data_IF_772318130483
#
_entry.id   IF_772318130483
#
_cell.length_a   1.000
_cell.length_b   1.000
_cell.length_c   1.000
_cell.angle_alpha   90.00
_cell.angle_beta   90.00
_cell.angle_gamma   90.00
#
_symmetry.space_group_name_H-M   'P 1'
#
loop_
_entity.id
_entity.type
_entity.pdbx_description
1 polymer ?
#
# COMPACT_ATOMS: atom_id res chain seq x y z
N UNK A 1 46.67 12.01 -26.45
CA UNK A 1 45.87 13.41 -26.75
C UNK A 1 44.43 12.93 -26.49
N UNK A 2 43.37 13.72 -25.76
CA UNK A 2 43.15 14.99 -25.59
C UNK A 2 41.31 14.52 -26.81
N UNK A 3 40.21 14.54 -26.01
CA UNK A 3 39.86 15.60 -25.71
C UNK A 3 38.52 15.03 -24.82
N UNK A 4 38.75 15.86 -23.25
CA UNK A 4 37.67 16.19 -22.63
C UNK A 4 36.76 16.62 -23.16
N UNK A 5 35.38 16.70 -22.44
CA UNK A 5 33.99 17.51 -22.78
C UNK A 5 33.12 16.60 -21.37
N UNK A 6 32.89 17.70 -20.71
CA UNK A 6 32.24 17.70 -19.35
C UNK A 6 30.27 18.35 -19.88
N UNK A 7 29.30 17.38 -18.79
CA UNK A 7 28.45 18.50 -18.45
C UNK A 7 27.42 18.45 -19.90
N UNK A 8 26.10 18.69 -19.25
CA UNK A 8 25.08 18.84 -18.40
C UNK A 8 24.15 17.85 -18.09
N UNK A 9 23.76 17.31 -17.12
CA UNK A 9 22.65 16.23 -16.11
C UNK A 9 22.51 17.31 -15.94
N UNK A 10 21.39 17.99 -15.78
CA UNK A 10 20.39 18.80 -15.04
C UNK A 10 19.49 17.87 -14.54
N UNK A 11 19.96 17.57 -13.29
CA UNK A 11 18.84 16.70 -12.23
C UNK A 11 18.34 17.79 -11.85
N UNK A 12 17.11 17.87 -12.35
CA UNK A 12 15.68 18.22 -12.05
C UNK A 12 15.86 17.33 -10.11
N UNK A 13 16.52 18.08 -9.54
CA UNK A 13 15.79 17.90 -8.05
C UNK A 13 14.94 18.18 -7.88
N UNK A 14 13.77 16.69 -7.25
CA UNK A 14 12.54 17.22 -7.06
C UNK A 14 13.55 16.52 -5.31
N UNK A 15 13.11 17.54 -4.61
CA UNK A 15 13.21 18.09 -3.10
C UNK A 15 11.49 16.85 -2.87
N UNK A 16 12.17 15.56 -2.62
CA UNK A 16 11.47 14.78 -2.09
C UNK A 16 11.16 15.79 -0.38
N UNK A 17 9.91 16.11 -0.01
CA UNK A 17 10.05 16.45 1.51
C UNK A 17 10.37 15.39 1.98
N UNK A 18 10.66 15.86 3.49
CA UNK A 18 10.87 14.99 4.52
C UNK A 18 9.69 14.37 4.81
N UNK A 19 9.16 13.26 4.09
CA UNK A 19 8.37 12.02 4.68
C UNK A 19 8.52 11.03 4.94
N UNK A 20 9.73 10.50 5.16
CA UNK A 20 10.51 8.98 5.04
C UNK A 20 10.32 8.70 6.57
N UNK A 21 9.62 9.21 7.27
CA UNK A 21 9.93 8.91 8.75
C UNK A 21 8.23 8.09 9.20
N UNK A 22 7.53 9.11 8.35
CA UNK A 22 5.83 9.28 8.65
C UNK A 22 5.13 7.70 7.20
N UNK A 23 5.56 7.84 6.57
CA UNK A 23 5.25 7.41 5.19
C UNK A 23 5.90 5.90 4.83
N UNK A 24 6.89 5.50 5.76
CA UNK A 24 7.43 3.76 6.53
C UNK A 24 5.93 3.06 7.27
N UNK A 25 5.96 4.10 8.09
CA UNK A 25 4.41 3.90 9.61
C UNK A 25 3.36 3.99 8.35
N UNK A 26 3.07 4.60 7.86
CA UNK A 26 1.59 5.01 6.60
C UNK A 26 1.47 3.63 6.20
N UNK A 27 2.84 3.07 5.29
CA UNK A 27 2.63 1.73 4.16
C UNK A 27 2.56 0.65 4.85
N UNK A 28 3.04 0.45 6.29
CA UNK A 28 2.81 -0.53 6.96
C UNK A 28 1.41 -0.32 7.43
N UNK A 29 0.55 0.61 8.35
CA UNK A 29 -0.66 0.57 8.63
C UNK A 29 -1.35 0.49 7.29
N UNK A 30 -1.27 0.77 5.70
CA UNK A 30 -2.31 0.56 4.70
C UNK A 30 -2.10 -1.25 4.54
N UNK A 31 -0.57 -1.48 4.53
CA UNK A 31 -0.13 -3.19 4.15
C UNK A 31 -0.88 -4.13 5.15
N UNK A 32 -1.49 -3.69 6.86
CA UNK A 32 -2.06 -4.45 7.69
C UNK A 32 -3.59 -4.24 6.89
N UNK A 33 -4.34 -3.17 7.08
CA UNK A 33 -5.30 -3.10 6.61
C UNK A 33 -5.77 -4.04 4.99
N UNK A 34 -4.64 -3.91 4.60
CA UNK A 34 -4.80 -5.11 2.91
C UNK A 34 -4.85 -6.29 3.73
N UNK A 35 -4.01 -6.86 4.37
CA UNK A 35 -3.57 -7.86 5.11
C UNK A 35 -4.93 -8.55 5.64
N UNK A 36 -5.95 -7.12 6.55
CA UNK A 36 -7.18 -8.01 7.02
C UNK A 36 -8.31 -8.01 6.08
N UNK A 37 -8.16 -7.25 4.96
CA UNK A 37 -9.17 -8.03 3.82
C UNK A 37 -8.81 -8.92 3.03
N UNK A 38 -7.47 -9.66 2.59
CA UNK A 38 -6.90 -10.92 2.41
C UNK A 38 -7.20 -11.95 3.28
N UNK A 39 -7.10 -12.07 4.58
CA UNK A 39 -7.51 -13.05 5.61
C UNK A 39 -8.97 -13.23 5.96
N UNK A 40 -9.78 -11.88 5.06
CA UNK A 40 -10.95 -12.34 5.75
C UNK A 40 -12.04 -13.06 4.34
N UNK A 41 -11.10 -12.37 2.94
CA UNK A 41 -11.21 -13.16 1.64
C UNK A 41 -10.73 -14.86 1.84
N UNK A 42 -9.71 -15.32 2.48
CA UNK A 42 -9.15 -16.57 2.69
C UNK A 42 -9.98 -17.33 3.31
N UNK A 43 -10.90 -16.31 4.30
CA UNK A 43 -11.41 -17.45 5.30
C UNK A 43 -12.95 -17.53 4.77
N UNK A 44 -13.72 -17.11 3.62
CA UNK A 44 -14.79 -17.24 2.80
C UNK A 44 -15.61 -16.08 3.25
N UNK A 45 -15.29 -14.91 3.59
CA UNK A 45 -16.01 -13.24 3.06
C UNK A 45 -15.99 -13.60 1.86
N UNK A 46 -17.56 -13.01 1.70
CA UNK A 46 -17.59 -11.83 0.08
C UNK A 46 -17.24 -10.24 0.26
N UNK A 47 -16.83 -9.69 -0.54
CA UNK A 47 -16.54 -8.61 -0.75
C UNK A 47 -17.28 -7.17 0.41
N UNK A 48 -17.91 -7.49 0.48
CA UNK A 48 -19.54 -6.67 1.41
C UNK A 48 -19.28 -7.00 2.69
N UNK A 49 -19.12 -8.33 3.21
CA UNK A 49 -18.71 -8.51 4.69
C UNK A 49 -17.35 -8.38 4.75
N UNK A 50 -16.09 -8.65 4.20
CA UNK A 50 -14.90 -7.97 4.27
C UNK A 50 -14.89 -6.63 4.54
N UNK A 51 -15.42 -5.68 3.19
CA UNK A 51 -15.36 -4.56 3.75
C UNK A 51 -15.94 -3.84 5.44
N UNK A 52 -17.49 -4.87 5.78
CA UNK A 52 -17.69 -3.96 6.56
C UNK A 52 -17.07 -4.59 8.31
N UNK A 53 -16.61 -5.72 7.89
CA UNK A 53 -15.58 -6.24 8.97
C UNK A 53 -14.50 -5.50 9.54
N UNK A 54 -13.63 -4.77 8.21
CA UNK A 54 -12.23 -4.30 7.95
C UNK A 54 -12.83 -2.98 8.57
N UNK A 55 -13.91 -2.10 7.96
CA UNK A 55 -14.02 -1.16 8.56
C UNK A 55 -14.30 -0.61 9.67
N UNK A 56 -15.54 -1.58 10.73
CA UNK A 56 -15.90 -1.78 11.68
C UNK A 56 -14.73 -1.93 12.98
N UNK A 57 -13.73 -3.08 12.48
CA UNK A 57 -12.48 -3.25 13.15
C UNK A 57 -11.21 -2.39 13.03
N UNK A 58 -11.51 -0.99 12.32
CA UNK A 58 -10.39 -0.17 12.55
C UNK A 58 -10.70 0.57 13.78
N UNK A 59 -9.07 0.96 14.35
CA UNK A 59 -9.44 2.23 15.50
C UNK A 59 -7.91 2.85 15.48
N UNK A 60 -7.62 3.66 15.81
CA UNK A 60 -6.64 4.58 16.42
C UNK A 60 -6.15 5.05 14.60
N UNK A 61 -4.92 5.14 14.58
CA UNK A 61 -4.89 5.49 13.19
C UNK A 61 -4.74 5.11 12.29
N UNK A 62 -5.45 3.76 12.02
CA UNK A 62 -5.88 3.12 10.82
C UNK A 62 -7.45 3.59 10.45
N UNK A 63 -8.07 4.32 11.45
CA UNK A 63 -9.32 5.32 11.17
C UNK A 63 -9.90 5.80 10.08
N UNK A 64 -8.40 7.09 9.87
CA UNK A 64 -8.16 7.71 8.36
C UNK A 64 -8.58 6.95 6.89
N UNK A 65 -8.37 5.55 7.51
CA UNK A 65 -8.36 4.70 5.50
C UNK A 65 -9.73 4.44 6.11
N UNK A 66 -10.58 4.51 6.68
CA UNK A 66 -12.06 3.96 6.53
C UNK A 66 -12.41 4.03 4.65
N UNK A 67 -12.63 5.53 4.48
CA UNK A 67 -12.88 5.82 3.02
C UNK A 67 -12.41 4.99 1.83
N UNK A 68 -11.11 4.57 2.26
CA UNK A 68 -9.89 4.01 1.33
C UNK A 68 -10.27 2.12 1.40
N UNK A 69 -10.49 1.91 2.63
CA UNK A 69 -11.12 0.18 2.30
C UNK A 69 -11.60 -0.47 1.42
N UNK A 70 -12.68 0.33 0.53
CA UNK A 70 -13.65 -0.32 -0.18
C UNK A 70 -12.92 0.06 -1.64
N UNK A 71 -12.11 0.54 -2.01
CA UNK A 71 -11.00 0.45 -2.87
C UNK A 71 -9.93 -0.68 -2.83
N UNK A 72 -9.09 -0.72 -1.40
CA UNK A 72 -8.40 -1.71 -0.94
C UNK A 72 -9.28 -3.21 -1.52
N UNK A 73 -10.38 -3.17 -0.98
CA UNK A 73 -11.11 -4.42 -0.94
C UNK A 73 -11.52 -4.92 -2.64
N UNK A 74 -11.58 -3.67 -3.44
CA UNK A 74 -12.33 -4.21 -4.71
C UNK A 74 -10.76 -4.68 -5.40
N UNK A 75 -9.77 -4.07 -5.13
CA UNK A 75 -8.69 -4.32 -5.74
C UNK A 75 -8.80 -6.12 -5.10
N UNK A 76 -8.18 -6.08 -3.92
CA UNK A 76 -8.02 -7.50 -3.65
C UNK A 76 -9.18 -8.71 -4.07
N UNK A 77 -10.58 -7.68 -3.97
CA UNK A 77 -11.40 -9.01 -4.77
C UNK A 77 -11.47 -9.31 -6.28
N UNK A 78 -10.96 -8.25 -6.66
CA UNK A 78 -10.25 -9.01 -8.40
C UNK A 78 -9.15 -9.88 -8.54
N UNK A 79 -8.34 -9.85 -7.43
CA UNK A 79 -7.02 -10.86 -7.95
C UNK A 79 -8.06 -12.35 -7.63
N UNK A 80 -6.82 -13.22 -8.12
CA UNK A 80 -7.13 -14.48 -8.37
C UNK A 80 -6.70 -15.40 -7.14
N UNK A 81 -7.75 -16.02 -6.65
CA UNK A 81 -7.67 -16.76 -5.05
C UNK A 81 -6.13 -17.37 -4.47
N UNK A 82 -5.69 -17.99 -5.94
CA UNK A 82 -4.40 -18.61 -5.59
C UNK A 82 -3.47 -17.57 -5.10
N UNK A 83 -3.21 -16.52 -5.27
CA UNK A 83 -2.28 -15.36 -5.36
C UNK A 83 -2.38 -14.99 -4.08
N UNK A 84 -3.62 -14.74 -3.32
CA UNK A 84 -3.70 -14.43 -1.64
C UNK A 84 -2.87 -15.11 -0.99
N UNK A 85 -1.98 -14.70 -0.17
CA UNK A 85 -0.85 -14.78 0.49
C UNK A 85 -0.23 -13.95 1.53
N UNK A 86 0.70 -13.88 2.41
CA UNK A 86 1.34 -13.04 2.71
C UNK A 86 2.06 -11.43 1.99
N UNK A 87 2.73 -12.55 0.90
CA UNK A 87 3.17 -11.57 0.04
C UNK A 87 2.66 -9.93 -0.83
N UNK A 88 1.28 -10.61 -0.50
CA UNK A 88 0.15 -9.21 -1.03
C UNK A 88 0.54 -8.09 0.03
N UNK A 89 1.07 -8.41 1.28
CA UNK A 89 0.94 -6.72 1.86
C UNK A 89 2.76 -6.39 2.24
N UNK A 90 3.35 -7.43 1.97
CA UNK A 90 4.82 -6.72 1.25
C UNK A 90 4.82 -6.12 0.13
N UNK A 91 4.37 -6.64 -0.77
CA UNK A 91 3.81 -6.08 -1.90
C UNK A 91 3.21 -4.51 -1.84
N UNK A 92 2.34 -4.58 -1.28
CA UNK A 92 1.88 -3.66 -0.84
C UNK A 92 2.69 -2.34 -0.47
N UNK A 93 2.95 -2.79 1.21
CA UNK A 93 4.05 -1.44 1.27
C UNK A 93 5.36 -1.48 0.30
N UNK A 94 5.47 -2.01 -0.07
CA UNK A 94 7.08 -1.60 -1.42
C UNK A 94 6.58 -0.97 -2.10
N UNK A 95 5.95 -0.92 -2.42
CA UNK A 95 4.44 0.03 -3.84
C UNK A 95 4.70 1.83 -3.11
N UNK A 96 3.84 1.38 -1.80
CA UNK A 96 3.37 2.25 -1.13
C UNK A 96 4.90 3.04 -0.98
N UNK A 97 5.78 2.64 -0.01
CA UNK A 97 7.09 3.21 0.01
C UNK A 97 7.65 4.09 -1.28
N UNK A 98 7.41 3.94 -2.61
CA UNK A 98 7.64 4.15 -3.46
C UNK A 98 6.78 5.46 -4.13
N UNK A 99 5.36 5.60 -3.37
CA UNK A 99 4.53 6.89 -3.78
C UNK A 99 5.10 8.31 -3.01
#
# INVERSE_FOLDING_TARGET
MKTIWIATAACLGLAAPALAQSGADECGLQAEIVMRVVEARQDGADAERALTDVVQGLSGEGEKYAETVPLMAEWIYSLDRDVLGPAIGEAWATQCAQM
#
